data_IF_749728832411
#
_entry.id   IF_749728832411
#
_cell.length_a   1.000
_cell.length_b   1.000
_cell.length_c   1.000
_cell.angle_alpha   90.00
_cell.angle_beta   90.00
_cell.angle_gamma   90.00
#
_symmetry.space_group_name_H-M   'P 1'
#
loop_
_entity.id
_entity.type
_entity.pdbx_description
1 polymer ?
#
# COMPACT_ATOMS: atom_id res chain seq x y z
N UNK A 1 19.39 -5.83 26.21
CA UNK A 1 18.41 -6.70 26.49
C UNK A 1 17.88 -7.25 24.90
N UNK A 2 17.89 -8.44 24.57
CA UNK A 2 18.23 -9.19 23.80
C UNK A 2 17.27 -9.48 23.16
N UNK A 3 16.11 -9.50 21.80
CA UNK A 3 15.59 -10.06 20.95
C UNK A 3 15.91 -10.24 20.06
N UNK A 4 16.67 -11.13 19.24
CA UNK A 4 15.88 -12.44 18.48
C UNK A 4 15.67 -11.86 17.02
N UNK A 5 16.42 -12.39 16.34
CA UNK A 5 16.46 -12.95 14.76
C UNK A 5 15.16 -13.92 14.37
N UNK A 6 14.30 -13.76 13.83
CA UNK A 6 13.43 -14.48 13.23
C UNK A 6 13.87 -14.48 11.45
N UNK A 7 14.55 -16.21 11.51
CA UNK A 7 15.11 -16.30 9.69
C UNK A 7 13.41 -16.48 9.32
N UNK A 8 13.62 -15.38 8.01
CA UNK A 8 12.54 -15.92 7.00
C UNK A 8 12.91 -17.07 6.01
N UNK A 9 12.24 -18.15 6.57
CA UNK A 9 12.10 -19.46 5.28
C UNK A 9 11.73 -18.91 3.82
N UNK A 10 13.09 -18.66 2.63
CA UNK A 10 12.35 -18.35 1.77
C UNK A 10 11.97 -19.87 0.92
N UNK A 11 10.48 -19.30 0.50
CA UNK A 11 9.96 -20.64 -0.80
C UNK A 11 10.67 -19.65 -2.12
N UNK A 12 10.75 -20.11 -3.34
CA UNK A 12 11.01 -19.86 -4.57
C UNK A 12 9.66 -19.78 -5.16
N UNK A 13 9.58 -18.41 -5.59
CA UNK A 13 8.15 -18.07 -6.60
C UNK A 13 8.68 -18.32 -7.92
N UNK A 14 8.03 -19.50 -9.00
CA UNK A 14 7.94 -19.16 -10.34
C UNK A 14 7.61 -17.88 -10.66
N UNK A 15 8.06 -17.22 -11.84
CA UNK A 15 7.30 -16.18 -12.15
C UNK A 15 6.38 -16.33 -13.29
N UNK A 16 5.08 -15.77 -13.04
CA UNK A 16 3.94 -15.83 -13.87
C UNK A 16 3.49 -14.09 -14.35
N UNK A 17 4.06 -14.11 -15.59
CA UNK A 17 3.86 -12.69 -16.18
C UNK A 17 1.96 -11.93 -15.69
N UNK A 18 2.28 -11.40 -14.77
CA UNK A 18 1.09 -10.95 -14.22
C UNK A 18 1.44 -9.45 -14.61
N UNK A 19 0.45 -8.66 -15.29
CA UNK A 19 0.12 -7.58 -15.52
C UNK A 19 0.40 -6.41 -14.35
N UNK A 20 1.71 -5.74 -13.69
CA UNK A 20 1.80 -5.17 -13.18
C UNK A 20 1.45 -3.56 -13.74
N UNK A 21 0.83 -2.75 -13.28
CA UNK A 21 0.63 -1.48 -13.25
C UNK A 21 1.78 -0.79 -13.99
N UNK A 22 1.88 -0.63 -15.32
CA UNK A 22 2.83 0.75 -15.75
C UNK A 22 3.53 1.33 -14.82
N UNK A 23 4.87 1.81 -15.05
CA UNK A 23 5.82 2.38 -14.64
C UNK A 23 4.90 3.96 -14.61
N UNK A 24 3.86 4.60 -15.37
CA UNK A 24 3.32 5.40 -15.67
C UNK A 24 2.25 5.69 -15.13
N UNK A 25 1.69 4.57 -14.26
CA UNK A 25 0.72 4.48 -14.08
C UNK A 25 0.66 4.87 -12.04
N UNK A 26 1.74 4.30 -11.68
CA UNK A 26 2.46 4.43 -10.80
C UNK A 26 2.88 5.79 -10.40
N UNK A 27 3.60 6.26 -10.93
CA UNK A 27 3.74 8.21 -11.64
C UNK A 27 2.73 8.81 -11.12
N UNK A 28 1.71 8.40 -12.03
CA UNK A 28 0.61 9.47 -12.18
C UNK A 28 -0.37 9.48 -10.72
N UNK A 29 0.29 8.36 -9.93
CA UNK A 29 -0.43 8.09 -8.34
C UNK A 29 0.34 8.77 -7.16
N UNK A 30 1.53 9.10 -7.64
CA UNK A 30 2.32 9.77 -6.58
C UNK A 30 1.88 11.13 -6.98
N UNK A 31 1.65 11.76 -8.33
CA UNK A 31 1.56 13.01 -8.53
C UNK A 31 0.09 13.42 -8.10
N UNK A 32 -0.69 12.58 -8.21
CA UNK A 32 -2.15 12.96 -7.18
C UNK A 32 -2.27 13.27 -5.78
N UNK A 33 -1.58 12.77 -5.15
CA UNK A 33 -0.90 13.01 -4.10
C UNK A 33 -0.46 13.93 -3.38
N UNK A 34 0.62 14.30 -4.53
CA UNK A 34 1.47 15.35 -3.99
C UNK A 34 0.81 16.71 -4.46
N UNK A 35 -0.25 16.71 -4.72
CA UNK A 35 -0.58 18.24 -5.28
C UNK A 35 -1.76 18.72 -4.35
N UNK A 36 -1.68 18.95 -3.42
CA UNK A 36 -2.71 18.89 -2.15
C UNK A 36 -2.25 20.52 -1.74
N UNK A 37 -1.96 21.43 -2.71
CA UNK A 37 -1.22 22.65 -2.06
C UNK A 37 -2.62 23.13 -2.08
N UNK A 38 -2.02 23.95 -0.77
CA UNK A 38 -2.85 24.93 0.06
C UNK A 38 -2.35 26.58 -0.27
N UNK A 39 -3.71 27.20 -0.79
CA UNK A 39 -3.15 28.59 -1.49
C UNK A 39 -2.47 29.69 -0.33
N UNK A 40 -1.53 30.54 -1.07
CA UNK A 40 -0.82 31.41 0.14
C UNK A 40 -1.61 32.54 0.09
N UNK A 41 -1.85 33.39 0.84
CA UNK A 41 -2.43 34.72 1.11
C UNK A 41 -1.57 35.48 2.31
N UNK A 42 -1.85 36.64 2.34
CA UNK A 42 -0.97 37.59 2.30
C UNK A 42 -0.50 38.55 3.83
N UNK A 43 0.36 39.50 3.77
CA UNK A 43 0.59 39.95 5.02
C UNK A 43 -0.79 40.88 5.26
N UNK A 44 -1.13 41.84 5.90
CA UNK A 44 -1.75 43.06 6.23
C UNK A 44 -1.68 43.44 7.99
N UNK A 45 -1.71 44.61 8.17
CA UNK A 45 -1.59 45.96 7.71
C UNK A 45 -1.49 46.25 9.68
N UNK A 46 -0.05 47.71 10.04
CA UNK A 46 -0.22 48.10 11.35
C UNK A 46 -1.35 49.18 11.55
N UNK A 47 -1.92 48.56 12.47
CA UNK A 47 -3.02 49.94 13.16
C UNK A 47 -2.32 50.51 14.38
N UNK A 48 -2.27 51.33 14.80
CA UNK A 48 -1.57 51.96 16.06
C UNK A 48 -2.72 51.25 17.07
N UNK A 49 -2.05 51.15 18.64
CA UNK A 49 -2.80 51.35 19.74
C UNK A 49 -1.60 51.20 20.90
N UNK A 50 -1.55 52.13 21.42
CA UNK A 50 -1.73 53.20 22.83
C UNK A 50 -0.37 52.20 23.49
N UNK A 51 0.93 52.56 23.05
CA UNK A 51 2.06 52.09 24.00
C UNK A 51 2.24 51.86 25.19
N UNK A 52 1.68 51.51 25.56
CA UNK A 52 2.03 51.71 27.77
C UNK A 52 3.36 51.44 27.26
N UNK A 53 4.51 51.83 27.76
CA UNK A 53 5.89 51.84 28.19
C UNK A 53 5.99 50.87 29.47
N UNK A 54 6.14 49.61 29.03
CA UNK A 54 6.24 48.45 30.28
C UNK A 54 7.91 48.82 30.87
N UNK A 55 7.62 48.72 32.17
CA UNK A 55 9.59 48.48 32.18
C UNK A 55 10.21 46.99 31.93
N UNK A 56 11.52 47.26 31.50
CA UNK A 56 12.18 46.11 30.90
C UNK A 56 12.18 45.15 31.44
N UNK A 57 11.95 44.93 32.46
CA UNK A 57 11.53 43.72 33.20
C UNK A 57 10.31 43.14 33.30
N UNK A 58 8.86 43.47 32.98
CA UNK A 58 7.89 43.48 32.85
C UNK A 58 8.04 43.15 30.86
N UNK A 59 8.91 43.81 30.10
CA UNK A 59 8.93 43.11 28.99
C UNK A 59 9.44 41.65 29.22
N UNK A 60 10.73 41.58 29.98
CA UNK A 60 11.09 40.18 30.22
C UNK A 60 10.64 39.22 30.76
N UNK A 61 9.76 39.52 31.50
CA UNK A 61 8.59 38.27 32.13
C UNK A 61 7.46 38.03 30.94
N UNK A 62 6.74 39.18 30.02
CA UNK A 62 5.91 38.36 29.43
C UNK A 62 6.68 37.85 27.67
N UNK A 63 8.06 38.09 27.72
CA UNK A 63 8.69 37.16 26.71
C UNK A 63 8.62 35.77 26.93
N UNK A 64 9.60 35.44 28.13
CA UNK A 64 9.35 34.36 29.15
C UNK A 64 8.23 34.00 29.09
N UNK A 65 6.87 34.02 29.57
CA UNK A 65 5.47 33.55 29.40
C UNK A 65 5.22 33.18 27.90
N UNK A 66 5.80 34.16 27.21
CA UNK A 66 5.27 34.16 25.56
C UNK A 66 6.12 32.67 24.99
N UNK A 67 7.52 32.66 25.36
CA UNK A 67 8.58 31.71 24.97
C UNK A 67 7.91 30.43 25.34
N UNK A 68 7.68 30.01 26.65
CA UNK A 68 6.79 29.19 27.65
C UNK A 68 5.77 28.71 26.26
N UNK A 69 4.84 29.21 26.83
CA UNK A 69 3.91 29.07 25.81
C UNK A 69 4.07 28.51 24.28
N UNK A 70 4.98 29.36 23.37
CA UNK A 70 5.20 28.86 22.40
C UNK A 70 5.94 27.60 22.42
N UNK A 71 7.13 27.17 23.05
CA UNK A 71 7.36 25.88 23.52
C UNK A 71 6.28 24.71 23.82
N UNK A 72 5.51 25.46 25.08
CA UNK A 72 4.21 24.53 25.18
C UNK A 72 3.44 23.98 23.86
N UNK A 73 3.09 25.00 23.13
CA UNK A 73 2.41 24.84 21.72
C UNK A 73 3.13 23.83 20.59
N UNK A 74 4.37 24.92 20.67
CA UNK A 74 5.39 23.48 19.77
C UNK A 74 5.70 22.21 19.77
N UNK A 75 5.94 21.78 21.45
CA UNK A 75 5.49 20.26 22.01
C UNK A 75 4.36 19.60 21.56
N UNK A 76 3.22 20.32 21.92
CA UNK A 76 1.80 19.64 21.32
C UNK A 76 1.81 19.23 19.99
N UNK A 77 1.80 20.54 19.03
CA UNK A 77 2.04 20.51 17.63
C UNK A 77 2.84 19.03 17.23
N UNK A 78 3.77 19.03 17.47
CA UNK A 78 5.05 18.00 17.33
C UNK A 78 4.51 16.63 18.43
N UNK A 79 3.28 16.43 18.85
CA UNK A 79 3.05 14.84 19.73
C UNK A 79 2.03 14.95 19.11
N UNK A 80 1.24 15.77 18.40
CA UNK A 80 -0.22 15.42 17.82
C UNK A 80 0.35 15.06 15.87
N UNK A 81 1.26 15.41 15.96
CA UNK A 81 1.69 15.19 14.55
C UNK A 81 2.55 13.43 14.07
N UNK A 82 2.83 12.99 15.66
CA UNK A 82 3.98 11.74 15.61
C UNK A 82 2.13 11.05 16.10
N UNK A 83 1.41 11.38 16.64
CA UNK A 83 0.23 10.38 17.31
C UNK A 83 -0.33 10.41 16.01
N UNK A 84 -0.70 11.46 14.64
CA UNK A 84 -1.29 11.15 14.06
C UNK A 84 -0.70 10.01 12.52
N UNK A 85 0.82 10.35 12.93
CA UNK A 85 1.50 9.80 11.61
C UNK A 85 1.55 8.07 12.06
N UNK A 86 1.80 7.75 13.52
CA UNK A 86 1.77 6.26 13.88
C UNK A 86 0.22 5.91 13.72
N UNK A 87 -1.05 6.61 13.72
CA UNK A 87 -2.17 6.14 12.84
C UNK A 87 -2.46 5.49 11.74
N UNK A 88 -1.41 6.30 11.00
CA UNK A 88 -1.24 6.55 9.83
C UNK A 88 -0.34 4.96 9.23
N UNK A 89 0.47 5.01 9.72
CA UNK A 89 1.42 3.82 10.04
C UNK A 89 0.54 2.34 10.24
N UNK A 90 -0.21 2.49 11.19
CA UNK A 90 -1.00 1.19 12.05
C UNK A 90 -1.76 1.36 10.84
N UNK A 91 -2.50 1.98 10.23
CA UNK A 91 -3.67 1.53 9.03
C UNK A 91 -3.19 0.86 7.89
N UNK A 92 -1.83 1.58 7.17
CA UNK A 92 -1.27 0.85 6.63
C UNK A 92 -1.08 -0.42 6.39
N UNK A 93 -0.73 -0.55 7.59
CA UNK A 93 0.70 -1.75 7.93
C UNK A 93 -1.00 -2.76 8.31
N UNK A 94 -2.12 -2.84 8.28
CA UNK A 94 -3.13 -3.33 8.76
C UNK A 94 -3.84 -3.63 6.99
N UNK A 95 -3.87 -2.53 6.05
CA UNK A 95 -4.08 -2.44 5.18
C UNK A 95 -2.88 -3.31 4.22
N UNK A 96 -1.99 -3.60 4.45
CA UNK A 96 -0.93 -4.13 4.05
C UNK A 96 -0.70 -5.54 4.12
N UNK A 97 -1.23 -6.09 5.07
CA UNK A 97 -1.27 -7.34 5.35
C UNK A 97 -2.69 -7.82 5.22
N UNK A 98 -3.79 -7.54 4.88
CA UNK A 98 -5.52 -7.66 4.53
C UNK A 98 -4.73 -7.92 3.13
N UNK A 99 -4.30 -7.33 1.98
CA UNK A 99 -3.76 -7.60 0.77
C UNK A 99 -2.85 -8.16 0.36
N UNK A 100 -1.76 -8.90 1.42
CA UNK A 100 -0.46 -10.02 1.29
C UNK A 100 -1.61 -11.27 1.56
N UNK A 101 -2.77 -11.20 2.74
CA UNK A 101 -3.75 -12.17 2.64
C UNK A 101 -4.48 -12.73 1.37
N UNK A 102 -5.39 -11.47 0.63
CA UNK A 102 -6.10 -11.81 -0.56
C UNK A 102 -4.86 -12.15 -1.55
N UNK A 103 -4.02 -11.27 -2.02
CA UNK A 103 -2.62 -12.44 -2.63
C UNK A 103 -2.62 -13.70 -2.30
N UNK A 104 -2.16 -13.92 -1.46
CA UNK A 104 -1.92 -15.38 -1.14
C UNK A 104 -3.27 -16.33 -1.45
N UNK A 105 -4.54 -15.62 -0.93
CA UNK A 105 -5.57 -16.42 -1.37
C UNK A 105 -6.02 -17.00 -2.41
N UNK A 106 -5.51 -15.56 -3.70
CA UNK A 106 -5.58 -15.42 -4.94
C UNK A 106 -4.89 -16.34 -5.64
N UNK A 107 -3.68 -16.39 -5.54
CA UNK A 107 -2.27 -17.58 -6.25
C UNK A 107 -3.02 -18.70 -5.33
N UNK A 108 -2.98 -18.85 -4.01
CA UNK A 108 -3.54 -20.45 -3.89
C UNK A 108 -5.16 -20.91 -4.83
N UNK A 109 -5.94 -20.05 -5.67
CA UNK A 109 -6.89 -20.80 -6.00
C UNK A 109 -6.68 -20.78 -7.25
N UNK A 110 -5.65 -19.57 -7.98
CA UNK A 110 -5.15 -19.80 -9.29
C UNK A 110 -4.19 -20.80 -9.30
N UNK A 111 -3.95 -21.65 -8.28
CA UNK A 111 -2.44 -22.82 -8.97
C UNK A 111 -3.74 -23.82 -8.74
N UNK A 112 -5.00 -23.96 -8.00
CA UNK A 112 -5.96 -25.21 -7.96
C UNK A 112 -6.70 -25.13 -9.31
N UNK A 113 -6.73 -23.77 -10.17
CA UNK A 113 -7.38 -24.22 -11.07
C UNK A 113 -6.88 -24.24 -12.58
N UNK A 114 -5.09 -23.83 -12.28
CA UNK A 114 -4.42 -24.57 -13.50
C UNK A 114 -4.26 -26.06 -12.85
N UNK A 115 -4.21 -26.52 -11.83
CA UNK A 115 -3.76 -27.83 -11.89
C UNK A 115 -4.88 -28.47 -12.66
N UNK A 116 -6.70 -28.16 -12.31
CA UNK A 116 -7.82 -28.28 -12.98
C UNK A 116 -8.07 -28.15 -14.19
N UNK A 117 -7.58 -27.37 -14.99
CA UNK A 117 -7.62 -26.90 -16.23
C UNK A 117 -6.41 -28.06 -16.69
N UNK A 118 -5.21 -28.63 -16.49
CA UNK A 118 -4.72 -29.73 -16.42
C UNK A 118 -4.89 -30.89 -16.69
N UNK A 119 -5.95 -31.37 -15.55
CA UNK A 119 -6.75 -32.28 -15.26
C UNK A 119 -7.42 -32.60 -16.74
N UNK A 120 -8.55 -31.63 -16.36
CA UNK A 120 -9.31 -31.63 -17.93
C UNK A 120 -8.78 -31.98 -19.46
N UNK A 121 -7.29 -31.22 -19.96
CA UNK A 121 -6.91 -31.04 -20.74
C UNK A 121 -6.50 -32.35 -20.70
N UNK A 122 -5.79 -33.31 -19.99
CA UNK A 122 -5.27 -34.88 -19.80
C UNK A 122 -6.57 -35.69 -20.24
N UNK A 123 -8.09 -35.16 -19.80
CA UNK A 123 -8.98 -36.22 -20.27
C UNK A 123 -9.77 -35.79 -21.34
N UNK A 124 -9.51 -34.65 -21.38
CA UNK A 124 -9.81 -34.01 -23.24
C UNK A 124 -8.88 -34.90 -24.08
N UNK A 125 -7.69 -34.97 -23.93
CA UNK A 125 -6.81 -36.01 -25.03
C UNK A 125 -6.62 -37.72 -24.75
N UNK A 126 -7.09 -38.09 -23.24
CA UNK A 126 -7.90 -39.20 -23.51
C UNK A 126 -8.88 -39.31 -24.19
N UNK A 127 -9.48 -38.67 -24.32
CA UNK A 127 -11.28 -38.91 -25.00
C UNK A 127 -11.11 -38.61 -26.46
N UNK A 128 -10.04 -37.93 -26.92
CA UNK A 128 -9.98 -37.60 -28.40
C UNK A 128 -9.02 -39.32 -29.18
N UNK A 129 -7.93 -39.66 -27.60
CA UNK A 129 -7.48 -40.53 -29.04
C UNK A 129 -8.49 -41.82 -28.64
N UNK A 130 -9.23 -41.92 -27.77
CA UNK A 130 -10.20 -42.92 -27.73
C UNK A 130 -11.66 -43.11 -28.72
N UNK A 131 -11.96 -41.62 -29.70
CA UNK A 131 -12.75 -41.24 -30.44
C UNK A 131 -11.59 -42.00 -31.82
N UNK A 132 -10.81 -41.02 -31.73
CA UNK A 132 -9.45 -41.70 -32.86
C UNK A 132 -9.63 -42.94 -33.47
N UNK A 133 -9.24 -44.09 -32.17
CA UNK A 133 -9.17 -45.03 -32.32
C UNK A 133 -10.66 -46.08 -33.03
N UNK A 134 -11.59 -45.78 -32.11
CA UNK A 134 -13.05 -46.20 -32.49
C UNK A 134 -12.82 -45.93 -33.84
N UNK A 135 -12.70 -44.85 -34.48
CA UNK A 135 -12.94 -43.82 -36.05
C UNK A 135 -12.00 -45.29 -36.95
N UNK A 136 -10.81 -45.62 -36.34
CA UNK A 136 -9.70 -46.29 -36.71
C UNK A 136 -10.66 -47.60 -37.06
N UNK A 137 -11.03 -48.00 -35.74
CA UNK A 137 -12.00 -49.24 -36.28
C UNK A 137 -13.02 -49.50 -37.45
N UNK A 138 -13.96 -48.34 -37.07
CA UNK A 138 -14.77 -48.37 -38.15
C UNK A 138 -14.45 -48.24 -39.42
N UNK A 139 -13.04 -47.57 -39.93
CA UNK A 139 -12.65 -47.37 -41.28
C UNK A 139 -12.17 -48.63 -41.67
N UNK A 140 -11.55 -49.56 -40.74
CA UNK A 140 -11.11 -50.72 -40.97
C UNK A 140 -12.03 -51.86 -41.36
N UNK A 141 -13.08 -51.68 -40.68
CA UNK A 141 -14.31 -52.60 -40.76
C UNK A 141 -15.12 -52.40 -42.29
N UNK A 142 -15.06 -51.09 -42.72
CA UNK A 142 -16.06 -50.86 -43.84
C UNK A 142 -14.91 -51.02 -45.36
N UNK A 143 -13.61 -50.99 -44.78
CA UNK A 143 -12.38 -51.34 -46.13
C UNK A 143 -12.73 -52.96 -46.60
N UNK A 144 -13.32 -53.83 -45.41
CA UNK A 144 -13.15 -55.36 -46.04
C UNK A 144 -14.78 -56.02 -46.33
#
# INVERSE_FOLDING_TARGET
MFFHQDEAVQYPCTPVHETMLTESEIEDLFSLINHSTDPASPGSGSQGSNRVVYSPEERKLRRMQSNRESARRSRYRKKQHIENLTSQLNRLRIQNRLLKNQLASTMHQNLLLSLHNDHLKSESVALMATLSDLCGILGTMLSH
#
